data_IF_413969512478
#
_entry.id   IF_413969512478
#
_cell.length_a   1.000
_cell.length_b   1.000
_cell.length_c   1.000
_cell.angle_alpha   90.00
_cell.angle_beta   90.00
_cell.angle_gamma   90.00
#
_symmetry.space_group_name_H-M   'P 1'
#
loop_
_entity.id
_entity.type
_entity.pdbx_description
1 polymer ?
#
# COMPACT_ATOMS: atom_id res chain seq x y z
N UNK A 1 49.60 -19.55 7.82
CA UNK A 1 48.39 -18.77 8.87
C UNK A 1 47.09 -19.11 8.79
N UNK A 2 47.13 -20.59 9.13
CA UNK A 2 45.55 -21.15 9.24
C UNK A 2 44.21 -20.65 9.96
N UNK A 3 43.68 -20.05 10.02
CA UNK A 3 42.63 -19.05 10.93
C UNK A 3 41.75 -20.90 11.44
N UNK A 4 41.61 -20.38 12.85
CA UNK A 4 40.75 -21.62 13.36
C UNK A 4 39.41 -21.96 12.63
N UNK A 5 39.09 -23.36 12.37
CA UNK A 5 37.52 -23.22 12.00
C UNK A 5 36.81 -23.05 13.09
N UNK A 6 36.56 -22.79 14.37
CA UNK A 6 36.01 -22.28 15.27
C UNK A 6 35.65 -21.07 15.21
N UNK A 7 36.85 -20.22 15.00
CA UNK A 7 36.36 -18.76 14.53
C UNK A 7 35.52 -18.29 13.63
N UNK A 8 35.66 -19.18 12.22
CA UNK A 8 34.82 -18.68 11.09
C UNK A 8 33.49 -18.98 11.30
N UNK A 9 33.56 -19.96 11.95
CA UNK A 9 31.56 -20.50 12.27
C UNK A 9 31.02 -19.79 13.80
N UNK A 10 31.72 -19.13 14.43
CA UNK A 10 31.36 -18.39 15.67
C UNK A 10 30.98 -16.82 14.46
N UNK A 11 31.97 -16.59 13.79
CA UNK A 11 31.17 -15.04 12.77
C UNK A 11 30.08 -15.34 11.89
N UNK A 12 30.26 -16.77 11.00
CA UNK A 12 29.40 -17.04 10.57
C UNK A 12 28.11 -16.98 11.64
N UNK A 13 27.65 -17.62 12.49
CA UNK A 13 26.28 -17.43 13.60
C UNK A 13 26.12 -16.24 14.02
N UNK A 14 27.97 -15.30 14.16
CA UNK A 14 26.82 -13.88 14.32
C UNK A 14 26.14 -13.07 13.13
N UNK A 15 26.63 -13.72 11.89
CA UNK A 15 26.85 -12.72 10.62
C UNK A 15 24.93 -13.36 10.22
N UNK A 16 24.38 -14.48 10.82
CA UNK A 16 23.56 -14.79 10.45
C UNK A 16 22.23 -14.33 11.68
N UNK A 17 22.98 -13.98 13.20
CA UNK A 17 22.28 -13.25 14.10
C UNK A 17 21.86 -12.00 13.62
N UNK A 18 22.75 -11.12 12.99
CA UNK A 18 23.02 -9.93 12.80
C UNK A 18 21.89 -10.17 11.40
N UNK A 19 21.77 -10.66 10.89
CA UNK A 19 20.79 -10.78 9.45
C UNK A 19 19.46 -10.53 9.60
N UNK A 20 19.40 -11.79 10.76
CA UNK A 20 17.96 -11.71 10.93
C UNK A 20 17.16 -11.01 12.19
N UNK A 21 18.58 -10.17 13.31
CA UNK A 21 17.90 -9.11 13.57
C UNK A 21 17.83 -7.93 12.90
N UNK A 22 18.78 -7.55 11.65
CA UNK A 22 18.02 -6.42 10.76
C UNK A 22 16.69 -6.78 10.26
N UNK A 23 16.55 -7.69 9.56
CA UNK A 23 15.16 -8.37 9.05
C UNK A 23 14.02 -7.89 9.53
N UNK A 24 14.39 -8.13 11.14
CA UNK A 24 13.30 -8.35 11.89
C UNK A 24 12.57 -6.74 12.71
N UNK A 25 14.03 -5.41 12.72
CA UNK A 25 13.45 -4.08 13.21
C UNK A 25 12.96 -3.35 11.61
N UNK A 26 13.58 -4.19 10.59
CA UNK A 26 13.07 -3.56 9.13
C UNK A 26 11.21 -3.49 9.00
N UNK A 27 11.09 -4.50 10.16
CA UNK A 27 9.50 -5.16 9.60
C UNK A 27 8.69 -4.48 10.83
N UNK A 28 9.11 -3.67 11.64
CA UNK A 28 8.43 -2.99 12.96
C UNK A 28 8.49 -1.36 12.26
N UNK A 29 9.13 -1.05 11.38
CA UNK A 29 8.59 0.70 10.98
C UNK A 29 7.88 0.53 9.82
N UNK A 30 7.25 -0.67 9.29
CA UNK A 30 6.48 -0.60 7.96
C UNK A 30 4.83 -0.54 8.80
N UNK A 31 4.38 -0.41 10.45
CA UNK A 31 3.28 -0.33 10.83
C UNK A 31 3.19 1.02 10.74
N UNK A 32 4.11 2.34 11.31
CA UNK A 32 4.02 3.43 11.41
C UNK A 32 3.52 4.34 9.93
N UNK A 33 4.62 3.41 8.58
CA UNK A 33 3.84 4.19 7.30
C UNK A 33 2.92 3.64 7.05
N UNK A 34 2.02 2.64 7.17
CA UNK A 34 0.36 2.34 7.40
C UNK A 34 -0.16 3.29 8.08
N UNK A 35 -0.12 3.45 9.32
CA UNK A 35 -0.61 4.70 10.22
C UNK A 35 -1.28 5.90 9.57
N UNK A 36 0.35 6.16 9.12
CA UNK A 36 0.13 7.81 7.80
C UNK A 36 -0.50 7.39 6.59
N UNK A 37 -0.63 6.26 5.91
CA UNK A 37 -1.42 6.06 4.38
C UNK A 37 -2.69 6.22 5.45
N UNK A 38 -3.16 5.77 6.15
CA UNK A 38 -4.68 5.87 6.95
C UNK A 38 -5.15 7.03 7.27
N UNK A 39 -4.29 8.02 7.60
CA UNK A 39 -5.05 9.23 7.67
C UNK A 39 -5.20 10.04 6.05
N UNK A 40 -4.02 9.30 5.21
CA UNK A 40 -4.39 10.30 3.77
C UNK A 40 -5.34 9.91 2.87
N UNK A 41 -5.61 8.20 3.45
CA UNK A 41 -7.09 7.87 2.45
C UNK A 41 -8.29 8.37 3.27
N UNK A 42 -7.91 8.35 4.53
CA UNK A 42 -9.43 8.99 5.68
C UNK A 42 -10.04 10.47 4.95
N UNK A 43 -9.05 11.13 4.45
CA UNK A 43 -9.13 12.17 4.15
C UNK A 43 -9.94 12.62 2.56
N UNK A 44 -9.71 11.80 2.00
CA UNK A 44 -10.81 11.77 0.47
C UNK A 44 -12.23 12.04 1.06
N UNK A 45 -12.92 12.91 1.26
CA UNK A 45 -13.87 13.22 1.56
C UNK A 45 -14.75 12.54 -0.15
N UNK A 46 -15.98 11.98 0.05
CA UNK A 46 -16.85 11.80 -1.61
C UNK A 46 -17.41 13.23 -1.36
N UNK A 47 -16.75 14.22 -1.59
CA UNK A 47 -17.76 15.45 -2.16
C UNK A 47 -17.11 15.91 -3.47
N UNK A 48 -18.51 16.18 -3.91
CA UNK A 48 -18.62 16.45 -5.69
C UNK A 48 -17.83 15.59 -6.75
N UNK A 49 -18.45 15.22 -7.53
CA UNK A 49 -17.57 14.70 -9.22
C UNK A 49 -17.03 15.39 -9.09
N UNK A 50 -15.06 15.37 -8.77
CA UNK A 50 -14.16 15.89 -9.19
C UNK A 50 -13.94 16.63 -10.47
N UNK A 51 -13.32 17.63 -11.27
CA UNK A 51 -13.34 18.04 -12.59
C UNK A 51 -12.09 16.97 -12.82
N UNK A 52 -12.72 16.14 -13.89
CA UNK A 52 -11.50 14.71 -14.44
C UNK A 52 -10.44 15.47 -15.31
N UNK A 53 -9.13 14.99 -14.64
CA UNK A 53 -8.01 15.49 -15.49
C UNK A 53 -7.96 15.63 -16.94
N UNK A 54 -7.11 16.66 -16.91
CA UNK A 54 -7.30 16.82 -18.81
C UNK A 54 -6.88 15.04 -19.37
N UNK A 55 -7.37 14.72 -20.31
CA UNK A 55 -7.13 13.36 -20.99
C UNK A 55 -5.96 13.41 -22.04
N UNK A 56 -5.32 14.65 -22.77
CA UNK A 56 -4.44 14.54 -23.08
C UNK A 56 -2.89 14.55 -22.58
N UNK A 57 -3.24 15.43 -21.11
CA UNK A 57 -2.17 16.09 -20.52
C UNK A 57 -2.13 14.11 -19.67
N UNK A 58 -2.78 13.49 -19.73
CA UNK A 58 -2.84 12.57 -18.59
C UNK A 58 -1.73 11.20 -19.75
N UNK A 59 -2.52 11.23 -21.32
CA UNK A 59 -1.86 10.18 -21.95
C UNK A 59 -0.07 10.88 -22.17
N UNK A 60 -0.20 12.07 -22.51
CA UNK A 60 1.20 12.24 -22.42
C UNK A 60 2.20 12.44 -21.59
N UNK A 61 1.95 12.31 -20.40
CA UNK A 61 2.62 11.96 -19.44
C UNK A 61 3.22 10.35 -19.65
N UNK A 62 2.14 9.75 -19.59
CA UNK A 62 2.22 7.80 -18.94
C UNK A 62 3.02 7.67 -20.16
N UNK A 63 2.95 8.21 -21.49
CA UNK A 63 4.17 7.99 -22.91
C UNK A 63 5.34 8.49 -22.51
N UNK A 64 5.30 10.02 -21.82
CA UNK A 64 7.04 10.56 -21.59
C UNK A 64 7.64 9.54 -20.37
N UNK A 65 7.00 9.40 -19.37
CA UNK A 65 7.21 8.68 -18.10
C UNK A 65 7.27 7.78 -17.78
N UNK A 66 6.64 6.91 -18.30
CA UNK A 66 5.90 5.93 -17.82
C UNK A 66 5.54 4.28 -18.50
N UNK A 67 5.95 4.44 -19.96
CA UNK A 67 6.60 3.71 -20.98
C UNK A 67 5.00 2.95 -21.81
N UNK A 68 4.24 4.04 -21.47
CA UNK A 68 3.05 3.83 -22.40
C UNK A 68 3.33 4.16 -24.10
N UNK A 69 2.67 3.19 -24.75
CA UNK A 69 2.61 3.62 -26.12
C UNK A 69 1.10 4.29 -26.82
N UNK A 70 1.35 4.43 -27.82
CA UNK A 70 -0.17 5.36 -28.31
C UNK A 70 -0.94 3.90 -29.10
N UNK A 71 -0.60 2.95 -28.99
CA UNK A 71 -1.09 1.68 -29.43
C UNK A 71 -0.46 0.23 -28.21
N UNK A 72 -1.66 -0.47 -28.28
CA UNK A 72 -1.14 -1.72 -27.62
C UNK A 72 -0.40 -2.61 -29.32
N UNK A 73 -0.15 -3.13 -28.30
CA UNK A 73 0.40 -4.67 -29.79
C UNK A 73 -0.09 -5.12 -30.98
N UNK A 74 -1.41 -4.60 -30.16
CA UNK A 74 -2.78 -5.16 -31.17
C UNK A 74 -3.32 -4.07 -32.05
N UNK A 75 -2.61 -2.76 -32.02
CA UNK A 75 -2.71 -1.18 -32.94
C UNK A 75 -3.96 -0.77 -32.26
N UNK A 76 -4.52 -0.83 -31.27
CA UNK A 76 -5.25 -0.22 -30.48
C UNK A 76 -5.29 0.75 -29.85
N UNK A 77 -5.61 2.16 -29.74
CA UNK A 77 -4.98 3.14 -29.58
C UNK A 77 -5.37 3.33 -28.25
N UNK A 78 -4.79 4.29 -27.02
CA UNK A 78 -4.63 4.58 -25.88
C UNK A 78 -5.67 5.35 -25.94
N UNK A 79 -6.49 4.96 -24.75
CA UNK A 79 -8.28 5.86 -23.97
C UNK A 79 -7.71 6.06 -22.54
N UNK A 80 -7.86 7.52 -22.28
CA UNK A 80 -8.56 7.68 -20.87
C UNK A 80 -9.53 7.81 -20.51
N UNK A 81 -10.11 6.54 -19.83
CA UNK A 81 -11.17 6.59 -19.14
C UNK A 81 -11.38 7.16 -17.66
N UNK A 82 -12.57 7.92 -17.41
CA UNK A 82 -13.13 8.28 -16.26
C UNK A 82 -14.49 8.05 -15.63
N UNK A 83 -15.15 7.02 -16.52
CA UNK A 83 -16.45 6.77 -16.25
C UNK A 83 -16.58 5.64 -14.57
N UNK A 84 -15.40 5.53 -13.91
CA UNK A 84 -15.67 4.49 -13.14
C UNK A 84 -15.44 4.88 -11.45
N UNK A 85 -16.25 4.14 -10.79
CA UNK A 85 -16.38 4.60 -9.49
C UNK A 85 -15.27 5.25 -8.66
N UNK A 86 -14.04 4.94 -9.14
CA UNK A 86 -12.93 5.12 -8.28
C UNK A 86 -12.08 6.20 -8.95
N UNK A 87 -12.63 7.03 -10.33
CA UNK A 87 -12.85 7.75 -10.66
C UNK A 87 -13.81 9.15 -10.32
N UNK A 88 -14.11 9.29 -9.62
CA UNK A 88 -14.77 10.13 -8.14
C UNK A 88 -13.81 10.47 -7.52
N UNK A 89 -12.72 9.73 -6.90
CA UNK A 89 -11.56 10.28 -5.91
C UNK A 89 -10.76 11.72 -6.46
N UNK A 90 -10.51 12.20 -5.76
CA UNK A 90 -10.36 14.09 -6.04
C UNK A 90 -8.86 14.02 -5.02
N UNK A 91 -8.40 14.96 -5.77
CA UNK A 91 -7.05 15.92 -4.90
C UNK A 91 -7.77 17.10 -3.96
N UNK A 92 -6.84 17.31 -3.38
CA UNK A 92 -7.13 18.83 -2.69
C UNK A 92 -7.61 19.78 -3.17
N UNK A 93 -7.06 19.37 -4.76
CA UNK A 93 -7.84 20.60 -5.95
C UNK A 93 -9.29 20.66 -6.23
N UNK A 94 -9.61 19.05 -6.26
CA UNK A 94 -10.80 18.77 -6.64
C UNK A 94 -10.72 17.63 -8.26
N UNK A 95 -9.40 17.61 -8.78
CA UNK A 95 -9.17 16.61 -9.97
C UNK A 95 -9.57 15.34 -9.42
N UNK A 96 -10.00 14.77 -10.31
CA UNK A 96 -10.07 13.26 -10.44
C UNK A 96 -9.07 12.57 -11.42
N UNK A 97 -9.38 11.10 -11.45
CA UNK A 97 -8.07 10.42 -11.81
C UNK A 97 -8.54 9.67 -12.57
N UNK A 98 -8.44 8.93 -13.96
CA UNK A 98 -8.82 8.13 -14.74
C UNK A 98 -7.94 6.84 -14.82
N UNK A 99 -8.16 6.00 -15.85
CA UNK A 99 -7.87 4.70 -16.34
C UNK A 99 -7.25 4.95 -17.53
N UNK A 100 -5.78 4.37 -17.61
CA UNK A 100 -5.75 4.43 -19.06
C UNK A 100 -5.88 2.68 -19.98
N UNK A 101 -6.48 2.79 -20.78
CA UNK A 101 -6.81 1.54 -21.32
C UNK A 101 -6.58 1.75 -23.10
N UNK A 102 -6.43 0.64 -23.78
CA UNK A 102 -6.32 0.52 -25.09
C UNK A 102 -7.56 0.17 -25.97
N UNK A 103 -8.44 0.18 -26.93
CA UNK A 103 -9.10 -0.22 -27.51
C UNK A 103 -10.94 0.39 -27.04
N UNK A 104 -11.94 -0.09 -27.45
CA UNK A 104 -12.96 -0.13 -26.90
C UNK A 104 -13.62 -1.03 -25.70
N UNK A 105 -14.50 -0.84 -25.00
CA UNK A 105 -14.93 -1.64 -23.64
C UNK A 105 -15.35 -2.72 -24.50
N UNK A 106 -15.69 -3.71 -23.90
CA UNK A 106 -15.80 -5.22 -24.40
C UNK A 106 -16.13 -6.36 -23.02
N UNK A 107 -16.61 -7.25 -23.87
CA UNK A 107 -16.91 -8.79 -23.10
C UNK A 107 -18.54 -8.55 -22.68
N UNK A 108 -19.25 -9.27 -21.26
CA UNK A 108 -20.16 -9.45 -21.01
C UNK A 108 -20.50 -8.07 -20.39
N UNK A 109 -22.01 -7.74 -20.59
CA UNK A 109 -22.74 -6.60 -20.53
C UNK A 109 -23.64 -6.84 -19.42
N UNK A 110 -23.90 -5.63 -18.30
CA UNK A 110 -24.29 -5.52 -16.87
C UNK A 110 -24.83 -4.22 -16.64
N UNK A 111 -26.31 -3.80 -16.79
CA UNK A 111 -26.94 -2.40 -16.32
C UNK A 111 -25.61 -1.61 -16.90
N UNK A 112 -25.87 -1.72 -18.61
CA UNK A 112 -25.01 -0.89 -19.73
C UNK A 112 -23.48 -0.89 -19.70
N UNK A 113 -23.18 -1.30 -18.39
CA UNK A 113 -21.57 -1.26 -18.77
C UNK A 113 -20.73 -2.71 -18.89
N UNK A 114 -20.02 -2.85 -19.74
CA UNK A 114 -18.87 -3.68 -19.89
C UNK A 114 -17.97 -4.19 -18.91
N UNK A 115 -17.75 -5.69 -18.83
CA UNK A 115 -17.09 -6.30 -18.19
C UNK A 115 -15.56 -5.60 -18.21
N UNK A 116 -15.19 -5.40 -19.50
CA UNK A 116 -13.74 -4.77 -19.15
C UNK A 116 -13.84 -3.13 -20.09
N UNK A 117 -13.31 -2.21 -19.47
CA UNK A 117 -12.87 -0.44 -20.25
C UNK A 117 -11.96 -0.34 -21.32
N UNK A 118 -11.12 -1.93 -21.97
CA UNK A 118 -10.47 -2.09 -22.77
C UNK A 118 -9.11 -3.07 -22.48
N UNK A 119 -7.93 -2.64 -23.12
CA UNK A 119 -7.18 -3.46 -23.01
C UNK A 119 -5.54 -2.99 -22.44
N UNK A 120 -5.20 -3.96 -21.79
CA UNK A 120 -3.80 -3.42 -21.35
C UNK A 120 -2.90 -3.63 -23.06
N UNK A 121 -1.43 -3.03 -22.63
CA UNK A 121 -0.44 -3.02 -23.58
C UNK A 121 -0.03 -4.72 -24.13
N UNK A 122 -0.33 -5.28 -23.43
CA UNK A 122 -0.05 -6.93 -24.07
C UNK A 122 -1.06 -7.13 -24.30
N UNK A 123 -2.21 -6.74 -24.33
CA UNK A 123 -3.54 -7.04 -24.86
C UNK A 123 -4.52 -7.99 -24.42
N UNK A 124 -4.01 -8.32 -22.72
CA UNK A 124 -5.47 -8.43 -21.81
C UNK A 124 -6.17 -8.00 -22.10
N UNK A 125 -7.39 -8.37 -21.28
CA UNK A 125 -8.62 -7.58 -20.85
C UNK A 125 -8.79 -6.84 -19.75
N UNK A 126 -9.03 -5.27 -19.72
CA UNK A 126 -8.29 -4.19 -18.48
C UNK A 126 -10.02 -4.27 -18.01
N UNK A 127 -9.88 -5.19 -16.75
CA UNK A 127 -11.16 -4.99 -16.06
C UNK A 127 -11.71 -4.17 -15.78
N UNK A 128 -13.25 -4.05 -16.07
CA UNK A 128 -14.11 -2.69 -15.06
C UNK A 128 -14.26 -3.07 -13.75
N UNK A 129 -13.91 -2.02 -12.97
CA UNK A 129 -13.39 -2.02 -11.51
C UNK A 129 -15.32 -2.04 -10.69
N UNK A 130 -16.16 -1.56 -11.16
CA UNK A 130 -17.77 -1.39 -11.41
C UNK A 130 -18.12 -2.56 -11.69
N UNK A 131 -17.34 -3.17 -12.24
CA UNK A 131 -18.68 -4.82 -12.53
C UNK A 131 -18.90 -5.73 -11.85
N UNK A 132 -20.12 -6.00 -11.60
CA UNK A 132 -20.15 -7.02 -10.38
C UNK A 132 -19.35 -7.91 -10.29
N UNK A 133 -18.73 -8.76 -9.35
CA UNK A 133 -18.10 -9.97 -8.74
C UNK A 133 -19.06 -11.20 -9.46
N UNK A 134 -18.35 -11.67 -10.12
CA UNK A 134 -18.61 -13.35 -10.18
C UNK A 134 -19.04 -13.83 -8.73
N UNK A 135 -18.32 -14.14 -8.04
CA UNK A 135 -18.38 -14.05 -6.91
C UNK A 135 -18.47 -13.40 -5.46
N UNK A 136 -19.43 -13.12 -4.58
CA UNK A 136 -19.49 -12.27 -4.18
C UNK A 136 -18.33 -12.73 -2.24
N UNK A 137 -17.35 -11.60 -1.54
CA UNK A 137 -16.38 -12.59 -0.30
C UNK A 137 -17.24 -12.65 0.91
N UNK A 138 -18.75 -12.23 1.13
CA UNK A 138 -19.27 -12.21 1.95
C UNK A 138 -19.10 -11.52 3.02
N UNK A 139 -18.31 -10.76 3.26
CA UNK A 139 -17.37 -10.21 4.11
C UNK A 139 -16.30 -10.99 5.06
N UNK A 140 -16.13 -11.68 4.28
CA UNK A 140 -14.79 -12.52 4.47
C UNK A 140 -13.51 -10.95 4.39
N UNK A 141 -12.54 -11.63 5.55
CA UNK A 141 -11.31 -10.75 5.68
C UNK A 141 -10.41 -10.95 4.61
N UNK A 142 -10.06 -9.84 3.65
CA UNK A 142 -9.05 -10.10 2.47
C UNK A 142 -8.00 -10.89 2.76
N UNK A 143 -7.69 -11.15 3.45
CA UNK A 143 -6.07 -11.44 4.47
C UNK A 143 -6.50 -13.00 4.32
N UNK A 144 -7.74 -13.50 4.66
CA UNK A 144 -7.91 -14.38 4.52
C UNK A 144 -8.04 -15.63 3.90
N UNK A 145 -7.71 -15.31 2.41
CA UNK A 145 -7.72 -16.26 1.34
C UNK A 145 -6.40 -16.73 1.35
N UNK A 146 -6.01 -17.88 0.26
CA UNK A 146 -4.82 -18.49 0.19
C UNK A 146 -4.46 -17.44 -1.13
N UNK A 147 -4.18 -16.35 -0.95
CA UNK A 147 -3.32 -15.95 -1.94
C UNK A 147 -2.04 -16.18 -2.34
N UNK A 148 -1.61 -16.40 -3.97
CA UNK A 148 -0.84 -16.98 -4.24
C UNK A 148 0.36 -15.61 -4.50
N UNK A 149 1.59 -16.58 -3.75
CA UNK A 149 2.72 -15.21 -3.55
C UNK A 149 3.94 -15.45 -5.03
N UNK A 150 4.01 -13.96 -5.51
CA UNK A 150 4.57 -13.91 -7.17
C UNK A 150 4.01 -15.11 -7.99
N UNK A 151 2.35 -14.40 -8.58
CA UNK A 151 1.85 -15.21 -9.13
C UNK A 151 2.72 -14.98 -10.64
N UNK A 152 3.32 -14.71 -11.15
CA UNK A 152 4.24 -14.80 -11.98
C UNK A 152 5.69 -15.92 -11.93
N UNK A 153 5.50 -15.98 -10.92
CA UNK A 153 6.96 -17.45 -10.80
C UNK A 153 6.03 -18.90 -10.47
N UNK A 154 6.86 -19.88 -10.47
CA UNK A 154 6.42 -21.16 -10.41
C UNK A 154 6.26 -21.29 -8.54
N UNK A 155 5.07 -22.29 -8.02
CA UNK A 155 4.26 -22.58 -9.18
C UNK A 155 2.77 -21.96 -9.92
N UNK A 156 2.69 -20.67 -8.95
CA UNK A 156 1.73 -19.85 -9.16
C UNK A 156 1.16 -19.83 -11.20
N UNK A 157 2.58 -19.82 -12.08
CA UNK A 157 2.77 -19.33 -13.17
C UNK A 157 1.62 -20.42 -13.75
N UNK A 158 2.41 -22.03 -13.89
CA UNK A 158 1.60 -23.23 -14.39
C UNK A 158 0.04 -23.16 -13.89
N UNK A 159 -0.22 -22.26 -13.41
CA UNK A 159 -1.82 -22.56 -12.87
C UNK A 159 -2.51 -21.79 -13.43
N UNK A 160 -2.17 -20.18 -13.17
CA UNK A 160 -2.78 -19.32 -13.86
C UNK A 160 -2.55 -19.66 -15.49
N UNK A 161 -0.90 -19.57 -16.03
CA UNK A 161 -0.66 -19.92 -17.62
C UNK A 161 -1.88 -21.10 -18.42
N UNK A 162 -2.71 -21.52 -17.52
CA UNK A 162 -3.86 -23.16 -17.54
C UNK A 162 -5.46 -22.08 -18.31
N UNK A 163 -5.38 -20.80 -17.34
CA UNK A 163 -6.40 -20.34 -18.02
C UNK A 163 -6.11 -18.88 -18.41
N UNK A 164 -5.18 -18.60 -18.32
CA UNK A 164 -4.68 -17.00 -19.25
C UNK A 164 -3.00 -17.45 -19.73
N UNK A 165 -3.19 -18.21 -21.07
CA UNK A 165 -2.49 -18.80 -21.79
C UNK A 165 -1.20 -17.27 -22.48
N UNK A 166 -1.56 -15.98 -21.89
CA UNK A 166 -1.17 -14.46 -22.47
C UNK A 166 -0.59 -14.08 -21.10
N UNK A 167 -0.66 -14.23 -19.80
CA UNK A 167 0.27 -14.40 -18.75
C UNK A 167 1.00 -14.35 -18.67
N UNK A 168 2.23 -13.45 -18.54
CA UNK A 168 3.44 -12.97 -18.76
C UNK A 168 4.08 -12.30 -17.40
N UNK A 169 5.40 -12.38 -17.10
CA UNK A 169 5.53 -11.27 -15.65
C UNK A 169 5.94 -10.14 -16.29
N UNK A 170 5.23 -8.78 -15.86
CA UNK A 170 5.63 -8.02 -15.85
C UNK A 170 6.74 -6.71 -16.12
N UNK A 171 7.48 -6.39 -16.84
CA UNK A 171 8.44 -6.73 -16.59
C UNK A 171 9.31 -4.87 -17.50
N UNK A 172 8.92 -4.06 -17.59
CA UNK A 172 9.36 -3.18 -18.49
C UNK A 172 11.03 -2.63 -18.19
N UNK A 173 11.57 -2.67 -19.36
CA UNK A 173 12.88 -1.95 -19.06
C UNK A 173 13.22 -0.56 -18.60
N UNK A 174 13.79 -0.55 -17.29
CA UNK A 174 14.18 1.14 -16.89
C UNK A 174 13.01 1.01 -15.80
N UNK A 175 12.15 0.38 -16.03
CA UNK A 175 10.79 1.14 -14.98
C UNK A 175 10.46 -0.44 -13.89
N UNK A 176 9.65 0.18 -13.16
CA UNK A 176 9.01 -1.13 -12.03
C UNK A 176 8.33 -1.58 -12.06
N UNK A 177 8.72 -2.61 -12.18
CA UNK A 177 7.81 -4.26 -12.80
C UNK A 177 7.32 -4.65 -11.32
N UNK A 178 6.62 -6.03 -11.76
CA UNK A 178 5.96 -6.80 -10.81
C UNK A 178 7.30 -7.20 -9.53
N UNK A 179 6.68 -7.12 -7.98
CA UNK A 179 6.92 -7.36 -7.11
C UNK A 179 8.20 -6.19 -6.41
N UNK A 180 7.81 -5.10 -7.19
CA UNK A 180 8.84 -4.00 -7.23
C UNK A 180 8.52 -2.96 -6.07
N UNK A 181 9.16 -2.83 -5.00
CA UNK A 181 8.56 -2.09 -3.58
C UNK A 181 8.55 -0.36 -4.52
N UNK A 182 8.40 -0.24 -5.44
CA UNK A 182 8.13 1.18 -5.57
C UNK A 182 6.36 1.20 -5.92
N UNK A 183 5.78 -0.21 -6.22
CA UNK A 183 4.18 0.12 -5.90
C UNK A 183 3.78 -0.29 -4.57
N UNK A 184 4.72 -0.60 -3.89
CA UNK A 184 4.27 -1.26 -2.75
C UNK A 184 2.70 -0.01 -2.12
N UNK A 185 3.43 1.12 -1.95
CA UNK A 185 2.31 2.76 -0.84
C UNK A 185 1.68 2.14 -2.39
N UNK A 186 1.41 2.71 -3.64
CA UNK A 186 0.14 2.42 -4.81
C UNK A 186 -0.53 1.59 -4.27
N UNK A 187 -0.24 0.43 -4.39
CA UNK A 187 -0.93 -0.82 -4.36
C UNK A 187 -1.80 -0.58 -2.98
N UNK A 188 -1.22 -0.19 -1.98
CA UNK A 188 -1.90 -0.37 -0.48
C UNK A 188 -3.03 0.43 -0.70
N UNK A 189 -2.79 2.01 -1.12
CA UNK A 189 -4.16 2.71 -1.26
C UNK A 189 -5.01 2.50 -1.96
N UNK A 190 -4.27 2.32 -2.84
CA UNK A 190 -5.82 1.75 -4.11
C UNK A 190 -6.27 0.89 -3.18
N UNK A 191 -6.07 -0.45 -3.06
CA UNK A 191 -6.71 -1.41 -2.29
C UNK A 191 -7.76 -0.97 -1.14
N UNK A 192 -7.73 0.17 -0.45
CA UNK A 192 -8.07 0.30 0.60
C UNK A 192 -9.07 1.27 0.33
N UNK A 193 -8.98 2.49 -1.03
CA UNK A 193 -9.96 3.68 -1.17
C UNK A 193 -10.78 2.29 -1.94
N UNK A 194 -10.76 1.39 -3.01
CA UNK A 194 -11.40 0.47 -3.11
C UNK A 194 -12.60 0.25 -2.58
N UNK A 195 -11.71 -0.92 -1.15
CA UNK A 195 -12.24 -0.80 -0.27
C UNK A 195 -13.15 -0.48 0.61
N UNK A 196 -13.17 0.71 0.51
CA UNK A 196 -14.21 2.01 1.00
C UNK A 196 -15.16 1.93 0.52
N UNK A 197 -15.25 2.17 -0.83
CA UNK A 197 -16.37 1.97 -1.94
C UNK A 197 -17.23 0.24 -1.89
N UNK A 198 -18.27 0.49 -1.77
CA UNK A 198 -19.28 -0.56 -2.18
C UNK A 198 -18.70 -1.73 -2.99
N UNK A 199 -17.65 -1.43 -4.02
CA UNK A 199 -17.27 -2.07 -5.24
C UNK A 199 -16.19 -3.20 -4.42
N UNK A 200 -16.08 -3.76 -3.79
CA UNK A 200 -14.86 -4.17 -3.15
C UNK A 200 -14.97 -5.35 -3.03
N UNK A 201 -16.33 -6.05 -4.22
CA UNK A 201 -15.88 -7.89 -4.05
C UNK A 201 -16.64 -8.34 -3.00
N UNK A 202 -17.00 -7.78 -1.95
CA UNK A 202 -17.80 -7.95 -0.96
C UNK A 202 -16.48 -8.34 0.28
N UNK A 203 -15.07 -7.77 0.53
CA UNK A 203 -14.34 -8.06 1.09
C UNK A 203 -14.40 -7.36 2.49
N UNK A 204 -13.96 -7.47 3.45
CA UNK A 204 -13.71 -6.72 4.72
C UNK A 204 -11.85 -6.38 4.60
N UNK A 205 -11.37 -5.13 4.35
CA UNK A 205 -10.59 -4.50 4.75
C UNK A 205 -10.11 -4.30 6.27
N UNK A 206 -8.73 -5.15 6.70
CA UNK A 206 -8.49 -5.11 8.48
C UNK A 206 -7.16 -5.19 8.28
N UNK A 207 -5.97 -3.99 8.43
CA UNK A 207 -4.74 -4.21 8.30
C UNK A 207 -4.24 -5.41 9.55
N UNK A 208 -4.69 -5.09 10.59
CA UNK A 208 -4.49 -5.67 12.11
C UNK A 208 -4.66 -7.42 11.50
N UNK A 209 -5.31 -8.05 11.06
CA UNK A 209 -5.65 -9.03 11.08
C UNK A 209 -4.15 -10.18 10.38
N UNK A 210 -3.65 -9.42 9.58
CA UNK A 210 -2.45 -10.26 8.69
C UNK A 210 -1.31 -8.94 7.90
N UNK A 211 -0.29 -8.58 9.39
CA UNK A 211 0.51 -7.46 9.08
C UNK A 211 1.27 -8.35 7.96
N UNK A 212 1.81 -9.01 8.54
CA UNK A 212 2.85 -9.69 7.25
C UNK A 212 2.52 -9.73 6.18
N UNK A 213 1.24 -9.66 5.76
CA UNK A 213 0.86 -9.92 3.82
C UNK A 213 0.72 -8.43 3.47
N UNK A 214 0.39 -7.61 4.65
CA UNK A 214 0.26 -5.88 3.96
C UNK A 214 1.64 -5.54 3.59
N UNK A 215 2.26 -6.03 4.26
CA UNK A 215 4.16 -5.38 4.79
C UNK A 215 4.79 -5.88 2.91
N UNK A 216 4.09 -6.95 2.28
CA UNK A 216 4.68 -7.51 1.49
C UNK A 216 3.75 -7.68 0.09
N UNK A 217 2.72 -6.67 0.00
CA UNK A 217 1.16 -6.68 -0.77
C UNK A 217 1.93 -7.01 -2.24
N UNK A 218 3.02 -5.81 -2.93
CA UNK A 218 3.35 -6.09 -3.44
C UNK A 218 3.49 -7.24 -4.50
N UNK A 219 4.05 -8.55 -3.52
CA UNK A 219 4.18 -9.54 -4.33
C UNK A 219 3.60 -10.56 -4.53
N UNK A 220 2.07 -10.27 -4.37
CA UNK A 220 1.08 -10.96 -4.50
C UNK A 220 0.22 -10.07 -6.11
N UNK A 221 0.52 -9.10 -6.67
CA UNK A 221 -0.18 -8.07 -7.14
C UNK A 221 0.70 -8.00 -8.32
N UNK A 222 -0.31 -8.74 -9.43
CA UNK A 222 0.63 -8.38 -10.85
C UNK A 222 0.22 -7.55 -11.05
N UNK A 223 1.31 -6.62 -11.91
CA UNK A 223 1.20 -5.50 -12.90
C UNK A 223 0.15 -5.50 -13.80
N UNK A 224 -1.21 -4.96 -14.84
CA UNK A 224 -1.45 -5.47 -16.19
C UNK A 224 -1.51 -4.10 -16.29
N UNK A 225 -1.24 -2.91 -15.76
CA UNK A 225 -1.49 -1.32 -16.51
C UNK A 225 -0.60 -0.32 -15.15
N UNK A 226 0.66 -0.40 -14.89
CA UNK A 226 1.23 0.87 -14.40
C UNK A 226 0.06 1.98 -13.92
N UNK A 227 0.49 2.45 -12.37
CA UNK A 227 -0.34 3.80 -12.32
C UNK A 227 0.44 4.56 -12.98
N UNK A 228 -0.39 5.95 -13.13
CA UNK A 228 0.85 6.99 -13.64
C UNK A 228 0.55 8.15 -12.67
N UNK A 229 1.16 9.34 -12.81
CA UNK A 229 1.02 10.60 -12.24
C UNK A 229 -0.42 10.74 -12.07
N UNK A 230 -1.04 10.79 -13.30
CA UNK A 230 -2.45 11.02 -13.82
C UNK A 230 -3.69 9.98 -13.75
N UNK A 231 -2.83 8.83 -14.05
CA UNK A 231 -3.87 7.72 -13.86
C UNK A 231 -3.44 6.19 -12.09
N UNK A 232 -4.77 6.03 -12.31
CA UNK A 232 -4.82 4.35 -11.86
C UNK A 232 -4.18 3.85 -12.96
N UNK A 233 -3.28 2.98 -11.78
CA UNK A 233 -2.91 1.53 -12.72
C UNK A 233 -4.01 0.49 -12.33
N UNK A 234 -3.83 -0.76 -12.90
CA UNK A 234 -4.61 -2.13 -12.19
C UNK A 234 -3.41 -3.03 -12.35
N UNK A 235 -3.75 -4.30 -11.55
CA UNK A 235 -3.40 -5.35 -11.24
C UNK A 235 -4.18 -6.38 -11.07
N UNK A 236 -4.11 -7.70 -10.48
CA UNK A 236 -4.57 -8.75 -10.14
C UNK A 236 -3.76 -9.35 -9.08
N UNK A 237 -4.44 -10.22 -8.49
CA UNK A 237 -4.11 -11.24 -7.38
C UNK A 237 -4.75 -11.90 -7.16
N UNK A 238 -4.17 -13.71 -7.38
CA UNK A 238 -4.71 -14.79 -7.18
C UNK A 238 -5.19 -15.86 -6.02
N UNK A 239 -5.92 -16.53 -5.65
CA UNK A 239 -5.56 -17.39 -4.52
C UNK A 239 -6.67 -18.90 -4.71
N UNK A 240 -6.87 -19.87 -4.31
CA UNK A 240 -7.30 -20.86 -4.07
C UNK A 240 -8.34 -21.13 -3.21
N UNK A 241 -9.50 -21.55 -3.72
CA UNK A 241 -10.54 -22.15 -2.77
C UNK A 241 -10.24 -23.50 -1.89
N UNK A 242 -11.29 -23.74 -0.87
CA UNK A 242 -11.11 -25.21 -0.57
C UNK A 242 -10.94 -25.92 -1.07
N UNK A 243 -10.97 -26.31 -2.73
CA UNK A 243 -11.09 -26.91 -3.62
C UNK A 243 -10.11 -27.25 -4.71
N UNK A 244 -9.02 -25.80 -4.44
CA UNK A 244 -8.46 -26.01 -5.24
C UNK A 244 -8.94 -24.87 -6.41
N UNK A 245 -9.62 -24.87 -6.49
CA UNK A 245 -9.86 -23.69 -7.74
C UNK A 245 -9.15 -22.68 -7.90
N UNK A 246 -8.65 -22.49 -8.69
CA UNK A 246 -8.06 -20.67 -9.02
C UNK A 246 -9.35 -19.37 -9.18
N UNK A 247 -8.69 -18.68 -8.35
CA UNK A 247 -9.79 -17.28 -8.49
C UNK A 247 -8.72 -16.59 -8.21
N UNK A 248 -9.60 -14.90 -8.92
CA UNK A 248 -8.56 -13.89 -8.65
C UNK A 248 -9.22 -12.48 -8.40
N UNK A 249 -8.37 -11.41 -8.16
CA UNK A 249 -9.44 -10.33 -7.59
C UNK A 249 -8.49 -9.32 -8.34
N UNK A 250 -9.03 -8.14 -8.85
CA UNK A 250 -8.35 -6.96 -9.25
C UNK A 250 -8.12 -5.81 -8.46
N UNK A 251 -7.09 -5.44 -8.51
CA UNK A 251 -6.67 -4.23 -7.83
C UNK A 251 -6.17 -2.97 -8.18
N UNK A 252 -6.60 -2.28 -7.89
CA UNK A 252 -6.19 -0.59 -8.56
C UNK A 252 -5.06 -0.70 -7.49
N UNK A 253 -4.32 0.74 -8.53
CA UNK A 253 -2.78 1.03 -7.76
C UNK A 253 -3.32 2.66 -7.87
N UNK A 254 -2.78 3.49 -6.96
CA UNK A 254 -3.47 4.87 -7.13
C UNK A 254 -2.18 5.44 -7.86
N UNK A 255 -2.92 6.57 -8.63
CA UNK A 255 -1.99 7.28 -9.51
C UNK A 255 -1.05 8.27 -8.25
N UNK A 256 -0.03 8.69 -8.67
CA UNK A 256 1.09 9.37 -7.77
C UNK A 256 0.87 10.48 -7.48
N UNK A 257 -0.14 10.97 -8.07
CA UNK A 257 -0.50 12.54 -7.70
C UNK A 257 -1.16 12.51 -6.31
N UNK A 258 -2.05 11.53 -6.24
CA UNK A 258 -2.91 10.74 -5.07
C UNK A 258 -2.26 10.29 -3.77
N UNK A 259 -1.21 10.01 -4.19
CA UNK A 259 -0.28 9.54 -2.84
C UNK A 259 -0.06 10.76 -2.61
N UNK A 260 0.32 10.44 -0.83
CA UNK A 260 1.17 12.06 -0.15
C UNK A 260 2.48 11.61 -0.47
N UNK A 261 2.97 12.82 -0.97
CA UNK A 261 4.29 12.69 -1.35
C UNK A 261 5.47 11.99 -0.75
N UNK A 262 5.86 11.16 -0.66
CA UNK A 262 6.46 9.81 0.20
C UNK A 262 7.22 10.75 0.90
N UNK A 263 6.62 10.73 2.10
CA UNK A 263 7.14 11.77 3.21
C UNK A 263 8.67 10.60 3.40
N UNK A 264 9.67 12.43 2.74
CA UNK A 264 11.04 12.19 3.30
C UNK A 264 11.33 12.13 5.10
N UNK A 265 10.15 12.65 5.88
CA UNK A 265 9.95 11.77 7.31
C UNK A 265 9.73 10.33 7.61
N UNK A 266 11.33 9.97 7.65
CA UNK A 266 11.69 8.68 7.29
C UNK A 266 11.63 8.24 9.61
N UNK A 267 11.06 7.24 10.13
CA UNK A 267 11.28 6.40 11.18
C UNK A 267 12.57 6.13 11.12
N UNK A 268 13.77 6.96 11.63
CA UNK A 268 14.83 6.30 11.50
C UNK A 268 15.18 5.25 13.09
N UNK A 269 14.85 5.50 14.04
CA UNK A 269 14.74 4.36 14.76
C UNK A 269 13.83 4.66 16.06
N UNK A 270 13.27 3.19 16.58
CA UNK A 270 12.20 2.57 16.88
C UNK A 270 12.89 1.96 18.24
N UNK A 271 12.93 2.55 19.65
CA UNK A 271 13.08 1.82 21.23
C UNK A 271 12.05 1.38 22.02
N UNK A 272 11.34 0.52 22.25
CA UNK A 272 9.76 0.02 22.52
C UNK A 272 9.73 0.34 24.31
N UNK A 273 11.14 0.74 24.68
CA UNK A 273 12.03 0.24 26.35
C UNK A 273 11.64 -1.03 26.54
N UNK A 274 11.59 -1.76 25.81
CA UNK A 274 11.45 -3.41 26.26
C UNK A 274 12.27 -4.21 25.82
N UNK A 275 13.52 -4.65 27.09
CA UNK A 275 14.54 -5.41 26.23
C UNK A 275 13.80 -6.90 25.38
N UNK A 276 14.88 -6.41 24.37
CA UNK A 276 14.69 -7.51 23.12
C UNK A 276 14.53 -9.27 23.84
N UNK A 277 13.35 -9.28 23.35
CA UNK A 277 12.68 -10.86 23.31
C UNK A 277 11.65 -11.15 24.56
N UNK A 278 12.03 -9.94 25.57
CA UNK A 278 11.14 -9.62 26.43
C UNK A 278 9.37 -9.82 26.64
N UNK A 279 8.65 -9.54 27.19
CA UNK A 279 7.21 -8.94 27.33
C UNK A 279 7.34 -8.08 28.00
N UNK A 280 5.99 -7.06 27.85
CA UNK A 280 6.01 -6.13 29.45
C UNK A 280 5.59 -6.23 30.73
N UNK A 281 6.38 -6.57 31.34
CA UNK A 281 5.68 -6.87 33.01
C UNK A 281 4.61 -5.76 33.05
N UNK A 282 3.43 -6.46 33.77
CA UNK A 282 2.46 -5.95 34.26
C UNK A 282 3.20 -4.48 35.36
N UNK A 283 2.29 -3.61 35.78
CA UNK A 283 2.59 -2.09 36.41
C UNK A 283 3.91 -1.68 35.95
N UNK A 284 4.84 -2.18 35.16
CA UNK A 284 6.00 -1.55 35.03
C UNK A 284 5.94 -0.57 34.28
N UNK A 285 6.79 0.65 34.64
CA UNK A 285 6.77 1.64 33.74
C UNK A 285 7.57 1.50 32.42
N UNK A 286 7.53 1.62 30.94
CA UNK A 286 8.33 1.97 29.69
C UNK A 286 8.86 2.89 29.54
N UNK A 287 9.64 3.24 28.79
CA UNK A 287 9.70 4.45 27.61
C UNK A 287 9.98 4.19 26.19
N UNK A 288 9.13 4.35 25.70
CA UNK A 288 9.39 3.61 23.94
C UNK A 288 10.28 5.76 23.78
N UNK A 289 10.98 4.78 22.76
CA UNK A 289 11.61 6.77 21.71
C UNK A 289 10.99 6.12 20.34
N UNK A 290 11.06 6.90 19.82
CA UNK A 290 10.71 7.03 18.32
C UNK A 290 11.88 8.38 17.76
N UNK A 291 12.77 7.93 16.65
CA UNK A 291 13.51 9.38 15.59
C UNK A 291 12.70 9.58 14.16
N UNK A 292 12.27 10.81 14.22
CA UNK A 292 11.68 10.66 12.96
C UNK A 292 12.86 11.50 12.34
N UNK A 293 13.06 11.75 10.89
CA UNK A 293 13.96 12.25 10.07
C UNK A 293 13.38 12.85 8.69
N UNK A 294 13.43 13.91 9.26
CA UNK A 294 13.18 14.58 7.36
C UNK A 294 14.34 14.49 6.60
N UNK A 295 13.57 14.14 5.85
CA UNK A 295 14.71 14.36 4.34
C UNK A 295 14.39 14.77 3.25
N UNK A 296 13.52 15.56 3.08
CA UNK A 296 13.44 17.03 2.50
C UNK A 296 14.22 17.64 2.61
N UNK A 297 14.61 18.40 1.44
CA UNK A 297 15.06 20.15 1.56
C UNK A 297 14.45 20.96 1.86
N UNK A 298 13.36 20.69 2.11
CA UNK A 298 12.31 22.08 2.61
C UNK A 298 11.87 21.81 3.58
N UNK A 299 11.51 22.55 4.69
CA UNK A 299 10.89 23.06 5.88
C UNK A 299 9.28 21.85 6.03
N UNK A 300 8.90 20.98 7.11
CA UNK A 300 7.76 19.97 7.30
C UNK A 300 7.36 21.22 8.80
N UNK A 301 5.74 21.42 8.31
CA UNK A 301 5.25 21.86 9.80
C UNK A 301 3.44 21.21 9.58
N UNK A 302 3.53 21.14 11.07
CA UNK A 302 2.08 20.05 11.69
C UNK A 302 2.27 18.67 11.40
N UNK A 303 3.32 18.18 10.82
CA UNK A 303 3.65 16.72 10.22
C UNK A 303 2.71 15.94 11.58
N UNK A 304 2.09 15.12 11.24
CA UNK A 304 1.36 13.89 12.27
C UNK A 304 2.50 13.41 12.78
N UNK A 305 2.54 12.94 13.92
CA UNK A 305 3.59 12.03 14.60
C UNK A 305 3.26 10.78 15.47
N UNK A 306 1.91 10.95 16.00
CA UNK A 306 1.03 9.78 16.74
C UNK A 306 -0.12 10.65 16.85
N UNK A 307 -0.96 9.04 16.61
CA UNK A 307 -2.22 9.02 16.28
C UNK A 307 -3.01 8.04 17.50
N UNK A 308 -4.19 8.94 17.62
CA UNK A 308 -5.39 8.26 18.94
C UNK A 308 -5.76 6.67 18.23
N UNK A 309 -5.53 5.84 18.65
CA UNK A 309 -6.50 4.45 18.74
C UNK A 309 -6.92 3.85 19.70
N UNK A 310 -8.40 3.45 19.27
CA UNK A 310 -9.43 3.10 20.06
C UNK A 310 -9.31 3.95 21.27
N UNK A 311 -9.36 3.35 22.80
CA UNK A 311 -9.05 3.92 24.22
C UNK A 311 -7.55 4.76 24.41
N UNK A 312 -6.79 3.76 23.67
CA UNK A 312 -5.49 4.45 23.86
C UNK A 312 -4.94 5.67 23.48
N UNK A 313 -4.22 6.11 24.15
CA UNK A 313 -3.94 7.42 24.09
C UNK A 313 -2.14 7.69 23.83
N UNK A 314 -1.19 7.25 23.24
CA UNK A 314 0.21 7.95 23.21
C UNK A 314 0.54 9.65 23.17
N UNK A 315 1.13 9.72 24.09
CA UNK A 315 1.02 10.93 24.52
C UNK A 315 2.72 11.32 24.05
N UNK A 316 3.40 11.26 23.13
CA UNK A 316 4.42 12.03 22.46
C UNK A 316 4.97 13.06 23.16
N UNK A 317 6.19 13.29 23.45
CA UNK A 317 7.32 14.32 24.79
C UNK A 317 8.32 14.49 23.31
N UNK A 318 8.31 16.40 23.19
CA UNK A 318 9.81 16.15 22.59
C UNK A 318 11.35 15.94 23.37
N UNK A 319 12.51 16.12 22.84
CA UNK A 319 13.83 15.94 23.50
C UNK A 319 13.63 16.51 24.99
N UNK A 320 13.11 18.10 24.77
CA UNK A 320 13.13 19.19 26.31
C UNK A 320 12.08 18.30 27.37
N UNK A 321 11.50 17.24 27.07
CA UNK A 321 9.96 16.35 27.46
C UNK A 321 9.16 17.27 27.25
N UNK A 322 8.74 18.02 26.58
CA UNK A 322 7.24 18.99 26.41
C UNK A 322 6.56 17.94 25.22
N UNK A 323 5.34 17.87 26.05
CA UNK A 323 3.78 17.31 25.07
C UNK A 323 4.02 18.06 23.89
N UNK A 324 4.10 17.26 22.94
CA UNK A 324 3.51 17.64 21.46
C UNK A 324 2.35 17.77 21.42
N UNK A 325 1.80 19.51 20.69
CA UNK A 325 0.37 19.89 20.10
C UNK A 325 -0.36 18.46 19.82
N UNK A 326 -1.99 18.91 20.28
CA UNK A 326 -2.69 18.03 19.47
C UNK A 326 -3.37 19.18 18.32
N UNK A 327 -3.70 18.54 17.05
CA UNK A 327 -4.58 18.73 16.13
C UNK A 327 -6.10 17.94 15.80
N UNK A 328 -7.01 18.42 15.32
CA UNK A 328 -8.10 17.90 14.80
C UNK A 328 -7.71 18.03 13.50
N UNK A 329 -7.53 17.01 12.44
CA UNK A 329 -7.60 16.49 11.02
C UNK A 329 -8.81 15.83 10.98
N UNK A 330 -9.57 16.05 10.39
CA UNK A 330 -11.08 15.58 9.85
C UNK A 330 -11.55 14.99 11.01
N UNK A 331 -11.89 15.54 11.99
CA UNK A 331 -12.14 14.63 13.33
C UNK A 331 -11.59 13.49 13.96
N UNK A 332 -10.51 13.29 13.48
CA UNK A 332 -9.64 12.74 13.99
C UNK A 332 -8.27 13.02 15.07
N UNK A 333 -8.65 13.52 16.39
CA UNK A 333 -6.81 14.08 16.83
C UNK A 333 -5.23 13.09 16.49
N UNK A 334 -4.55 14.28 16.79
CA UNK A 334 -3.19 13.47 16.30
C UNK A 334 -2.51 14.88 16.45
N UNK A 335 -1.42 14.42 17.41
CA UNK A 335 -0.22 14.89 17.74
C UNK A 335 0.85 15.72 16.81
N UNK A 336 1.36 16.50 16.59
CA UNK A 336 2.18 17.16 15.18
C UNK A 336 3.42 17.45 15.77
N UNK A 337 4.16 17.71 14.70
CA UNK A 337 5.39 18.14 14.50
C UNK A 337 6.25 19.01 14.13
N UNK A 338 6.58 20.02 13.78
CA UNK A 338 7.29 20.88 13.31
C UNK A 338 9.05 19.85 12.69
N UNK A 339 9.61 19.83 11.88
CA UNK A 339 10.54 19.68 11.29
C UNK A 339 11.41 20.34 10.37
N UNK A 340 12.72 20.97 10.23
CA UNK A 340 13.43 21.57 9.63
C UNK A 340 13.92 20.65 8.29
N UNK A 341 14.63 21.00 7.02
CA UNK A 341 15.02 20.50 6.16
C UNK A 341 16.67 19.88 6.85
N UNK A 342 16.09 18.28 6.71
CA UNK A 342 17.40 17.56 7.00
C UNK A 342 17.15 16.97 8.74
N UNK A 343 16.30 17.65 9.34
CA UNK A 343 15.92 17.51 10.77
C UNK A 343 16.01 16.20 11.17
N UNK A 344 16.32 15.73 11.86
CA UNK A 344 16.19 14.29 12.80
C UNK A 344 15.19 14.77 14.53
N UNK A 345 14.27 14.23 14.90
CA UNK A 345 13.79 15.26 16.10
C UNK A 345 13.63 13.51 16.73
N UNK A 346 13.97 13.54 17.67
CA UNK A 346 13.50 12.17 19.11
C UNK A 346 12.21 13.13 19.75
N UNK A 347 11.61 11.80 19.98
CA UNK A 347 10.05 11.73 20.41
C UNK A 347 10.38 10.51 21.72
N UNK A 348 9.58 10.69 22.75
CA UNK A 348 9.18 9.89 23.97
C UNK A 348 7.98 9.86 24.23
N UNK A 349 7.44 8.45 24.55
CA UNK A 349 6.48 8.18 24.92
C UNK A 349 6.63 7.22 26.45
N UNK A 350 6.02 7.51 27.33
CA UNK A 350 6.08 6.84 28.81
C UNK A 350 4.50 5.69 29.05
N UNK A 351 4.53 4.82 29.12
CA UNK A 351 3.01 3.82 29.47
C UNK A 351 2.88 2.65 30.60
N UNK A 352 2.57 2.24 30.86
CA UNK A 352 2.35 1.41 31.80
C UNK A 352 1.41 0.21 31.36
N UNK A 353 1.86 -0.99 31.78
CA UNK A 353 0.79 -2.11 31.22
C UNK A 353 0.25 -2.46 32.03
N UNK A 354 -1.38 -2.21 32.07
CA UNK A 354 -2.47 -2.54 33.17
C UNK A 354 -2.87 -3.70 32.93
N UNK A 355 -3.03 -4.04 34.95
CA UNK A 355 -3.35 -5.09 34.73
C UNK A 355 -5.05 -4.97 35.20
N UNK A 356 -5.85 -4.88 33.89
CA UNK A 356 -7.05 -4.63 33.44
C UNK A 356 -7.79 -6.26 34.17
N UNK A 357 -8.40 -6.60 34.87
CA UNK A 357 -8.82 -8.07 35.60
C UNK A 357 -9.67 -8.13 34.00
N UNK A 358 -9.89 -9.13 32.87
CA UNK A 358 -10.61 -9.78 32.42
C UNK A 358 -12.10 -10.39 32.79
N UNK A 359 -12.82 -9.34 33.05
CA UNK A 359 -14.11 -10.02 33.17
C UNK A 359 -14.22 -10.54 32.21
N UNK A 360 -14.34 -11.84 32.94
CA UNK A 360 -14.81 -13.05 31.83
C UNK A 360 -16.12 -12.58 31.43
#
# INVERSE_FOLDING_TARGET
MGWNINTIQRLASKLNNLKGRMIFMLKRLSVIAAVFFLLTVAFLTPALAGTPYDSAKAINDAKENYGYSATNESGDPINYVTSTGLSNLTDGKGYSYGFLTYGQPHGDQKSGESRYIGYTYYGEDYTNMDFPADKNAGGADFTSRNWIIEPWNEPGLTDIQATDPMFTMFNPDGLPGDGDPAYHTAILAGIMAYGATNANNGYTITEASNPAFWNEIEKYVHILSPATAYSFGIGRMWHKDASGGLWYVTVPIMPNALLPELGNLKAVSIDLGVPPGQLAEPDTKYMATVVFKNEFDKKLTGVPVAVLHGEYKATLKDEKGQTLPWVSINGKEVQVADFEAGESRKFTCSGTRSTRPKTV
#
